data_IF_082393399677
#
_entry.id   IF_082393399677
#
_cell.length_a   1.000
_cell.length_b   1.000
_cell.length_c   1.000
_cell.angle_alpha   90.00
_cell.angle_beta   90.00
_cell.angle_gamma   90.00
#
_symmetry.space_group_name_H-M   'P 1'
#
loop_
_entity.id
_entity.type
_entity.pdbx_description
1 polymer ?
#
# COMPACT_ATOMS: atom_id res chain seq x y z
N UNK A 1 13.97 1.31 -1.25
CA UNK A 1 12.68 1.55 -2.23
C UNK A 1 12.35 0.67 -2.82
N UNK A 2 13.47 -0.27 -3.25
CA UNK A 2 12.73 -1.23 -4.45
C UNK A 2 11.99 -2.63 -4.17
N UNK A 3 11.77 -2.78 -3.15
CA UNK A 3 10.39 -3.55 -2.50
C UNK A 3 8.97 -2.65 -2.66
N UNK A 4 9.44 -1.67 -1.66
CA UNK A 4 7.76 -0.75 -1.57
C UNK A 4 7.49 -0.34 -3.08
N UNK A 5 8.13 0.07 -4.05
CA UNK A 5 8.03 0.12 -5.20
C UNK A 5 7.35 -1.14 -6.13
N UNK A 6 7.60 -2.10 -5.73
CA UNK A 6 6.89 -3.78 -6.40
C UNK A 6 5.73 -3.69 -6.03
N UNK A 7 5.87 -3.38 -4.16
CA UNK A 7 4.30 -3.53 -3.96
C UNK A 7 3.08 -2.22 -4.48
N UNK A 8 3.71 -1.25 -4.77
CA UNK A 8 2.66 0.21 -4.64
C UNK A 8 2.96 0.00 -6.36
N UNK A 9 3.91 -0.41 -7.30
CA UNK A 9 3.55 0.48 -8.72
C UNK A 9 4.21 -1.35 -9.64
N UNK A 10 3.51 -2.52 -9.08
CA UNK A 10 4.23 -3.59 -9.56
C UNK A 10 3.85 -4.08 -11.24
N UNK A 11 3.27 -3.21 -11.77
CA UNK A 11 2.85 -3.03 -12.99
C UNK A 11 1.43 -3.51 -13.47
N UNK A 12 1.03 -3.06 -14.84
CA UNK A 12 -0.08 -3.71 -15.06
C UNK A 12 -1.11 -5.21 -14.82
N UNK A 13 -0.25 -5.82 -14.90
CA UNK A 13 -0.36 -7.42 -14.47
C UNK A 13 -0.59 -7.88 -13.15
N UNK A 14 0.54 -6.61 -12.12
CA UNK A 14 -0.38 -7.19 -10.67
C UNK A 14 -1.35 -6.23 -10.35
N UNK A 15 -2.00 -7.60 -8.93
CA UNK A 15 -3.60 -7.27 -8.54
C UNK A 15 -3.47 -7.38 -7.45
N UNK A 16 -3.97 -7.21 -6.33
CA UNK A 16 -3.99 -7.45 -5.14
C UNK A 16 -5.19 -7.63 -4.72
N UNK A 17 -5.60 -8.14 -3.40
CA UNK A 17 -7.05 -8.34 -3.04
C UNK A 17 -6.74 -8.04 -1.35
N UNK A 18 -7.38 -7.98 -0.45
CA UNK A 18 -7.12 -7.76 0.83
C UNK A 18 -6.45 -8.98 1.69
N UNK A 19 -6.85 -10.48 1.27
CA UNK A 19 -6.25 -11.34 1.14
C UNK A 19 -4.46 -11.71 0.78
N UNK A 20 -4.35 -11.38 -0.12
CA UNK A 20 -2.81 -10.77 0.12
C UNK A 20 -1.61 -10.20 1.07
N UNK A 21 -2.37 -9.00 1.39
CA UNK A 21 -1.81 -8.15 2.68
C UNK A 21 -0.77 -9.76 3.70
N UNK A 22 -1.97 -10.77 4.46
CA UNK A 22 -1.75 -11.95 5.31
C UNK A 22 -0.18 -12.40 4.66
N UNK A 23 0.03 -12.88 3.48
CA UNK A 23 0.94 -13.06 2.49
C UNK A 23 1.84 -12.51 2.25
N UNK A 24 2.12 -11.55 1.92
CA UNK A 24 2.93 -10.20 2.18
C UNK A 24 3.64 -10.14 3.10
N UNK A 25 2.73 -10.05 4.94
CA UNK A 25 3.31 -9.90 5.82
C UNK A 25 4.46 -11.08 6.22
N UNK A 26 3.73 -12.70 5.82
CA UNK A 26 4.25 -13.74 5.91
C UNK A 26 5.58 -13.36 5.45
N UNK A 27 5.83 -13.37 4.37
CA UNK A 27 7.12 -13.46 2.95
C UNK A 27 8.17 -11.96 3.75
N UNK A 28 7.47 -11.21 4.35
CA UNK A 28 8.54 -9.98 4.79
C UNK A 28 9.18 -10.41 6.18
N UNK A 29 8.64 -11.11 6.82
CA UNK A 29 9.32 -11.62 8.17
C UNK A 29 10.42 -12.78 7.72
N UNK A 30 9.91 -13.44 6.51
CA UNK A 30 10.83 -14.17 6.19
C UNK A 30 12.44 -14.14 5.63
N UNK A 31 12.04 -12.64 5.18
CA UNK A 31 12.95 -11.88 4.42
C UNK A 31 13.66 -11.07 5.57
N UNK A 32 13.10 -10.65 6.72
CA UNK A 32 13.43 -9.91 7.91
C UNK A 32 14.50 -11.13 8.68
N UNK A 33 13.86 -11.88 8.59
CA UNK A 33 15.23 -13.59 9.69
C UNK A 33 16.42 -13.76 8.77
N UNK A 34 15.67 -13.74 7.62
CA UNK A 34 16.99 -13.69 6.62
C UNK A 34 17.74 -13.26 6.30
N UNK A 35 17.48 -12.07 6.87
CA UNK A 35 18.77 -10.75 6.95
C UNK A 35 19.66 -10.35 8.15
N UNK A 36 18.89 -10.83 9.16
CA UNK A 36 19.30 -10.90 10.62
C UNK A 36 20.33 -12.56 10.61
N UNK A 37 19.83 -13.15 10.02
CA UNK A 37 20.58 -14.70 10.09
C UNK A 37 21.16 -14.67 11.31
N UNK A 38 19.96 -15.92 12.60
CA UNK A 38 20.27 -15.98 13.45
C UNK A 38 20.96 -14.86 14.27
N UNK A 39 21.41 -13.81 14.17
CA UNK A 39 22.52 -12.93 14.61
C UNK A 39 24.10 -12.89 13.92
N UNK A 40 24.13 -13.63 12.83
CA UNK A 40 25.46 -13.63 12.21
C UNK A 40 25.63 -12.62 11.28
N UNK A 41 23.90 -12.01 10.55
CA UNK A 41 23.94 -11.46 9.71
C UNK A 41 23.57 -9.52 10.28
N UNK A 42 22.81 -8.93 9.52
CA UNK A 42 22.41 -7.55 10.03
C UNK A 42 22.03 -7.04 11.67
N UNK A 43 22.85 -6.40 12.06
CA UNK A 43 21.57 -6.04 13.49
C UNK A 43 20.58 -5.89 13.25
N UNK A 44 19.33 -6.63 14.02
CA UNK A 44 18.05 -6.70 13.96
C UNK A 44 17.50 -4.99 13.97
N UNK A 45 17.46 -4.20 15.04
CA UNK A 45 17.59 -2.75 14.69
C UNK A 45 17.01 -2.01 13.23
N UNK A 46 18.50 -2.66 12.57
CA UNK A 46 18.42 -1.53 11.45
C UNK A 46 17.30 -2.32 10.32
N UNK A 47 17.45 -4.07 10.90
CA UNK A 47 16.59 -4.59 9.41
C UNK A 47 15.00 -4.01 9.79
N UNK A 48 14.83 -3.86 11.22
CA UNK A 48 13.37 -3.56 11.48
C UNK A 48 13.38 -1.80 11.12
N UNK A 49 13.96 -1.26 10.80
CA UNK A 49 14.12 0.46 10.56
C UNK A 49 13.87 0.33 9.43
N UNK A 50 14.59 -0.63 8.57
CA UNK A 50 14.44 -0.33 6.94
C UNK A 50 13.28 -1.17 5.94
N UNK A 51 12.61 -2.60 7.24
CA UNK A 51 11.22 -2.18 6.58
C UNK A 51 9.49 -1.68 7.38
N UNK A 52 10.04 -0.52 8.16
CA UNK A 52 9.08 0.24 8.94
C UNK A 52 8.00 0.33 7.84
N UNK A 53 8.45 1.26 6.98
CA UNK A 53 7.79 1.99 5.91
C UNK A 53 6.94 0.61 5.25
N UNK A 54 7.73 -0.20 4.72
CA UNK A 54 7.50 -1.03 3.88
C UNK A 54 5.82 -2.09 4.80
N UNK A 55 6.23 -2.70 5.95
CA UNK A 55 5.00 -3.20 6.92
C UNK A 55 3.30 -2.23 7.12
N UNK A 56 3.86 -0.72 6.73
CA UNK A 56 2.98 -0.18 6.52
C UNK A 56 2.00 0.20 5.53
N UNK A 57 2.74 -0.13 4.26
CA UNK A 57 1.93 -0.46 3.22
C UNK A 57 1.44 -1.55 2.68
N UNK A 58 2.29 -2.76 3.68
CA UNK A 58 1.46 -3.64 3.33
C UNK A 58 0.16 -3.95 4.54
N UNK A 59 0.33 -3.39 5.63
CA UNK A 59 -0.53 -3.11 6.29
C UNK A 59 -2.12 -2.25 5.86
N UNK A 60 -1.85 -1.29 4.58
CA UNK A 60 -2.58 -0.77 4.15
C UNK A 60 -3.23 -1.70 2.76
N UNK A 61 -2.82 -2.73 2.39
CA UNK A 61 -3.35 -3.79 1.25
C UNK A 61 -4.28 -4.56 1.99
N UNK A 62 -3.95 -4.10 3.43
CA UNK A 62 -5.24 -5.75 4.28
C UNK A 62 -6.17 -4.19 4.58
N UNK A 63 -6.83 -2.91 4.03
CA UNK A 63 -7.73 -2.67 4.30
C UNK A 63 -8.78 -2.77 3.44
N UNK A 64 -10.21 -2.63 3.80
CA UNK A 64 -11.26 -3.10 2.95
C UNK A 64 -11.35 -1.56 2.08
N UNK A 65 -11.52 -1.77 1.01
CA UNK A 65 -11.53 -0.54 -0.14
C UNK A 65 -12.34 0.43 0.41
N UNK A 66 -13.33 0.39 1.13
CA UNK A 66 -14.35 1.64 1.47
C UNK A 66 -13.32 2.48 2.57
N UNK A 67 -12.76 1.68 3.62
CA UNK A 67 -11.88 2.73 4.42
C UNK A 67 -10.89 3.42 3.60
N UNK A 68 -9.69 2.49 2.70
CA UNK A 68 -9.21 3.19 2.04
C UNK A 68 -9.45 4.13 1.16
N UNK A 69 -11.11 4.42 0.86
CA UNK A 69 -11.47 5.50 0.25
C UNK A 69 -11.70 6.61 0.71
N UNK A 70 -12.36 6.32 2.00
CA UNK A 70 -12.72 7.40 2.74
C UNK A 70 -11.57 8.25 3.34
N UNK A 71 -10.24 7.64 3.56
CA UNK A 71 -9.23 7.90 3.92
C UNK A 71 -8.80 8.49 2.87
N UNK A 72 -8.70 8.33 1.47
CA UNK A 72 -8.20 9.19 0.44
C UNK A 72 -8.68 10.38 0.43
N UNK A 73 -10.28 10.62 0.55
CA UNK A 73 -11.08 12.34 0.58
C UNK A 73 -10.38 12.74 1.97
N UNK A 74 -10.27 11.99 2.82
CA UNK A 74 -9.76 12.83 4.25
C UNK A 74 -8.42 13.47 3.77
N UNK A 75 -7.34 12.70 3.22
CA UNK A 75 -6.25 12.74 2.79
C UNK A 75 -5.99 14.27 2.20
N UNK A 76 -6.72 13.92 0.54
CA UNK A 76 -6.87 14.97 -0.15
C UNK A 76 -7.32 16.63 -0.03
N UNK A 77 -8.94 16.22 1.02
CA UNK A 77 -9.15 17.78 2.23
C UNK A 77 -8.82 18.32 2.74
N UNK A 78 -7.13 17.37 3.18
CA UNK A 78 -6.58 17.90 4.31
C UNK A 78 -5.32 18.55 3.47
N UNK A 79 -4.79 18.43 2.88
CA UNK A 79 -3.82 18.91 2.19
C UNK A 79 -3.53 20.50 2.46
N UNK A 80 -5.05 21.02 2.59
CA UNK A 80 -5.77 22.55 2.83
C UNK A 80 -5.53 23.07 4.32
N UNK A 81 -5.45 21.72 5.43
CA UNK A 81 -5.76 22.16 6.50
C UNK A 81 -5.22 21.48 7.67
N UNK A 82 -3.92 20.69 7.38
CA UNK A 82 -3.25 20.23 8.40
C UNK A 82 -3.93 19.08 9.06
N UNK A 83 -4.89 18.18 8.75
CA UNK A 83 -5.07 17.06 9.24
C UNK A 83 -4.78 15.94 8.79
N UNK A 84 -4.05 14.79 9.70
CA UNK A 84 -3.76 13.82 8.77
C UNK A 84 -4.98 12.79 8.24
N UNK A 85 -4.52 11.82 7.71
CA UNK A 85 -5.28 10.50 7.15
C UNK A 85 -4.74 9.65 8.37
N UNK A 86 -5.89 9.22 8.83
CA UNK A 86 -6.16 7.74 9.91
C UNK A 86 -5.40 6.94 10.01
N UNK A 87 -5.27 6.22 8.64
CA UNK A 87 -4.53 5.06 8.13
C UNK A 87 -2.80 5.31 8.46
N UNK A 88 -2.55 6.65 8.20
CA UNK A 88 -1.33 7.25 8.45
C UNK A 88 -0.46 7.53 7.13
N UNK A 89 -1.45 7.42 5.79
CA UNK A 89 -1.26 7.24 4.90
C UNK A 89 -0.91 8.74 3.92
N UNK A 90 0.08 9.07 3.02
CA UNK A 90 -0.27 10.17 2.00
C UNK A 90 -1.62 9.76 0.82
N UNK A 91 -1.88 10.92 0.38
CA UNK A 91 -3.18 10.48 -0.67
C UNK A 91 -2.23 10.04 -2.02
N UNK A 92 -0.90 9.65 -2.48
CA UNK A 92 -0.13 9.16 -3.25
C UNK A 92 -0.15 7.63 -3.57
N UNK A 93 0.15 7.62 -2.13
CA UNK A 93 0.32 5.55 -1.56
C UNK A 93 -1.14 5.30 -1.47
N UNK A 94 -2.27 6.12 -1.09
CA UNK A 94 -3.70 5.69 -1.10
C UNK A 94 -3.74 5.24 -2.70
N UNK A 95 -3.90 6.29 -3.75
CA UNK A 95 -4.41 5.90 -5.16
C UNK A 95 -3.57 4.92 -5.59
N UNK A 96 -2.19 5.26 -5.25
CA UNK A 96 -1.77 3.85 -5.79
C UNK A 96 -2.11 2.08 -5.41
N UNK A 97 -2.37 1.60 -4.00
CA UNK A 97 -3.21 0.96 -3.65
C UNK A 97 -4.24 0.78 -4.27
N UNK A 98 -5.32 1.92 -4.58
CA UNK A 98 -6.48 1.58 -4.85
C UNK A 98 -6.13 1.18 -6.81
N UNK A 99 -5.31 1.72 -7.10
CA UNK A 99 -4.92 1.71 -8.84
C UNK A 99 -4.67 0.05 -8.66
N UNK A 100 -3.96 -1.09 -8.16
CA UNK A 100 -3.77 -2.30 -8.05
C UNK A 100 -5.12 -3.18 -7.51
N UNK A 101 -5.78 -2.71 -7.29
CA UNK A 101 -6.98 -3.26 -6.61
C UNK A 101 -7.56 -3.86 -7.50
N UNK A 102 -7.80 -5.48 -6.78
CA UNK A 102 -8.53 -6.31 -7.65
C UNK A 102 -10.01 -6.27 -7.37
N UNK A 103 -10.92 -4.76 -7.33
CA UNK A 103 -12.59 -4.94 -7.18
C UNK A 103 -12.94 -3.65 -8.19
N UNK A 104 -14.52 -4.08 -8.17
CA UNK A 104 -15.05 -2.60 -9.12
C UNK A 104 -15.08 -1.58 -8.46
N UNK A 105 -15.01 -1.36 -7.01
CA UNK A 105 -15.35 -0.05 -6.22
C UNK A 105 -14.64 0.61 -6.14
N UNK A 106 -13.31 0.13 -6.18
CA UNK A 106 -12.15 1.09 -6.71
C UNK A 106 -11.87 2.08 -7.88
N UNK A 107 -12.45 0.65 -9.11
CA UNK A 107 -11.97 1.45 -10.06
C UNK A 107 -13.27 2.26 -10.16
N UNK A 108 -14.24 1.72 -9.68
CA UNK A 108 -15.47 3.17 -10.05
C UNK A 108 -15.27 3.86 -9.74
N UNK A 109 -14.65 4.30 -8.07
CA UNK A 109 -14.27 5.34 -7.94
C UNK A 109 -13.16 6.39 -8.21
N UNK A 110 -12.27 5.40 -8.33
CA UNK A 110 -10.78 6.34 -9.10
C UNK A 110 -11.68 7.05 -10.47
N UNK A 111 -12.05 6.40 -11.27
CA UNK A 111 -12.76 6.53 -12.46
C UNK A 111 -13.49 7.89 -12.64
N UNK A 112 -14.54 7.61 -11.28
CA UNK A 112 -15.48 9.11 -11.24
C UNK A 112 -14.52 10.16 -10.71
N UNK A 113 -13.71 9.88 -9.40
CA UNK A 113 -12.67 11.01 -9.01
C UNK A 113 -11.80 11.48 -9.88
N UNK A 114 -11.04 10.88 -10.69
CA UNK A 114 -10.18 11.23 -11.10
C UNK A 114 -10.46 11.45 -13.11
N UNK A 115 -11.95 11.54 -13.47
CA UNK A 115 -12.72 11.82 -14.71
C UNK A 115 -12.13 10.66 -15.45
N UNK A 116 -11.01 9.69 -15.23
CA UNK A 116 -10.46 8.86 -16.06
C UNK A 116 -11.65 8.34 -17.22
N UNK A 117 -11.48 8.19 -18.34
CA UNK A 117 -12.02 7.84 -19.75
C UNK A 117 -12.20 6.32 -19.39
N UNK A 118 -13.21 5.99 -20.05
CA UNK A 118 -13.10 4.37 -20.75
C UNK A 118 -12.37 4.14 -21.41
N UNK A 119 -11.86 3.22 -21.19
CA UNK A 119 -10.95 2.13 -21.41
C UNK A 119 -11.56 1.88 -23.06
N UNK A 120 -10.96 2.52 -24.32
CA UNK A 120 -11.21 2.35 -25.70
C UNK A 120 -11.08 0.86 -26.00
N UNK A 121 -11.69 -0.19 -25.81
CA UNK A 121 -11.77 -1.32 -26.67
C UNK A 121 -11.42 -1.48 -28.23
#
# INVERSE_FOLDING_TARGET
>A
DGLIRVILDGGPSRMFTPADAKLLEEDLEVLKEFFISGGDGLPRGVVENQVARLRQVIKLHGYETRELIEDLKSASEMEMQGGGSKLGADAKTLIRILCHRSDSEASQFLKKQYRIPKSAA
#
